data_IF_077152702851
#
_entry.id   IF_077152702851
#
_cell.length_a   1.000
_cell.length_b   1.000
_cell.length_c   1.000
_cell.angle_alpha   90.00
_cell.angle_beta   90.00
_cell.angle_gamma   90.00
#
_symmetry.space_group_name_H-M   'P 1'
#
loop_
_entity.id
_entity.type
_entity.pdbx_description
1 polymer ?
#
# COMPACT_ATOMS: atom_id res chain seq x y z
N UNK A 1 11.89 26.02 -77.17
CA UNK A 1 12.40 27.15 -77.11
C UNK A 1 13.12 28.02 -76.32
N UNK A 2 14.60 28.02 -75.58
CA UNK A 2 15.62 27.42 -76.92
C UNK A 2 16.76 28.55 -76.46
N UNK A 3 18.14 28.41 -77.35
CA UNK A 3 18.89 29.07 -76.92
C UNK A 3 19.85 30.03 -75.93
N UNK A 4 20.76 29.75 -75.14
CA UNK A 4 22.22 29.83 -75.33
C UNK A 4 22.78 31.33 -74.77
N UNK A 5 23.98 31.14 -73.51
CA UNK A 5 25.21 31.35 -73.76
C UNK A 5 25.77 32.64 -72.97
N UNK A 6 26.74 32.92 -72.22
CA UNK A 6 27.60 33.67 -71.78
C UNK A 6 28.76 33.22 -70.79
N UNK A 7 30.18 33.51 -71.60
CA UNK A 7 31.57 33.24 -70.78
C UNK A 7 31.75 33.69 -69.58
N UNK A 8 32.82 32.85 -68.67
CA UNK A 8 34.20 34.06 -68.02
C UNK A 8 34.10 33.06 -67.13
N UNK A 9 34.86 31.91 -66.41
CA UNK A 9 36.19 31.50 -66.63
C UNK A 9 37.37 32.19 -65.98
N UNK A 10 38.01 31.58 -64.63
CA UNK A 10 39.25 31.53 -64.29
C UNK A 10 39.67 30.13 -63.68
N UNK A 11 40.65 29.64 -63.75
CA UNK A 11 41.27 28.38 -63.37
C UNK A 11 42.35 28.86 -61.95
N UNK A 12 42.75 27.56 -61.79
CA UNK A 12 43.81 27.02 -61.07
C UNK A 12 44.67 27.24 -59.72
N UNK A 13 44.20 25.65 -58.77
CA UNK A 13 45.14 25.39 -58.41
C UNK A 13 46.69 25.51 -57.17
N UNK A 14 46.30 24.98 -56.29
CA UNK A 14 47.51 24.61 -55.92
C UNK A 14 48.17 25.35 -54.52
N UNK A 15 48.55 24.91 -53.39
CA UNK A 15 49.16 23.76 -52.83
C UNK A 15 50.49 23.80 -52.44
N UNK A 16 50.74 23.89 -51.15
CA UNK A 16 52.05 23.64 -50.19
C UNK A 16 53.40 24.65 -50.40
N UNK A 17 54.16 25.01 -49.33
CA UNK A 17 54.89 24.72 -48.60
C UNK A 17 55.06 25.79 -47.50
N UNK A 18 55.56 25.40 -45.89
CA UNK A 18 56.10 24.10 -45.56
C UNK A 18 55.89 24.04 -43.94
N UNK A 19 56.03 22.98 -43.32
CA UNK A 19 56.46 22.49 -41.44
C UNK A 19 57.46 23.16 -40.37
N UNK A 20 57.98 22.98 -39.42
CA UNK A 20 57.07 22.27 -38.66
C UNK A 20 57.69 23.18 -37.28
N UNK A 21 57.19 22.92 -35.66
CA UNK A 21 57.61 23.01 -34.27
C UNK A 21 56.75 22.82 -33.05
N UNK A 22 57.00 22.03 -32.00
CA UNK A 22 56.96 21.07 -31.96
C UNK A 22 56.69 20.26 -30.63
N UNK A 23 56.88 18.81 -30.88
CA UNK A 23 56.03 18.14 -29.14
C UNK A 23 57.02 18.12 -28.10
N UNK A 24 56.33 18.51 -26.98
CA UNK A 24 56.69 17.84 -25.46
C UNK A 24 55.38 17.46 -24.74
N UNK A 25 55.34 16.65 -23.79
CA UNK A 25 56.16 15.90 -23.50
C UNK A 25 56.14 15.18 -22.01
N UNK A 26 55.03 14.47 -21.88
CA UNK A 26 54.85 13.57 -20.56
C UNK A 26 56.12 13.06 -19.59
N UNK A 27 55.87 14.19 -18.48
CA UNK A 27 56.97 13.67 -17.57
C UNK A 27 56.26 13.76 -15.82
N UNK A 28 56.50 12.62 -15.25
CA UNK A 28 55.59 12.48 -14.04
C UNK A 28 55.96 13.17 -12.87
N UNK A 29 55.40 13.97 -12.14
CA UNK A 29 56.01 14.36 -10.95
C UNK A 29 55.12 13.18 -9.99
N UNK A 30 55.84 12.63 -8.98
CA UNK A 30 55.63 12.49 -7.99
C UNK A 30 55.04 13.70 -6.94
N UNK A 31 54.24 13.65 -6.10
CA UNK A 31 53.59 14.24 -4.88
C UNK A 31 54.25 13.34 -3.82
N UNK A 32 55.42 13.66 -3.01
CA UNK A 32 55.73 12.65 -2.11
C UNK A 32 54.57 13.33 -0.88
N UNK A 33 54.04 11.72 0.05
CA UNK A 33 53.69 11.79 0.99
C UNK A 33 53.96 12.60 2.15
N UNK A 34 54.24 13.29 2.69
CA UNK A 34 54.32 13.23 4.34
C UNK A 34 53.99 11.77 5.15
N UNK A 35 54.70 11.45 6.17
CA UNK A 35 54.51 10.10 6.90
C UNK A 35 53.22 10.01 7.71
N UNK A 36 52.86 9.28 7.80
CA UNK A 36 51.81 8.18 9.13
C UNK A 36 52.55 8.57 10.41
N UNK A 37 52.16 9.27 11.20
CA UNK A 37 52.03 9.02 12.67
C UNK A 37 51.32 8.25 13.46
N UNK A 38 51.78 7.63 13.79
CA UNK A 38 50.65 6.33 14.71
C UNK A 38 50.62 6.68 15.85
N UNK A 39 49.50 6.42 16.26
CA UNK A 39 49.01 6.64 17.91
C UNK A 39 48.80 7.57 18.28
N UNK A 40 47.68 7.77 19.05
CA UNK A 40 47.13 8.93 19.79
C UNK A 40 45.17 9.07 20.15
N UNK A 41 45.16 7.89 20.98
CA UNK A 41 43.39 8.54 21.50
C UNK A 41 42.28 9.39 20.66
N UNK A 42 41.16 9.12 20.20
CA UNK A 42 40.51 10.20 19.86
C UNK A 42 38.98 9.46 19.17
N UNK A 43 38.68 8.90 18.33
CA UNK A 43 38.14 8.43 17.54
C UNK A 43 37.04 7.50 17.71
N UNK A 44 36.66 6.93 18.90
CA UNK A 44 36.02 6.34 19.24
C UNK A 44 34.53 7.03 20.35
N UNK A 45 34.70 7.84 20.30
CA UNK A 45 33.47 8.84 21.16
C UNK A 45 32.83 9.72 19.71
N UNK A 46 33.54 10.08 18.23
CA UNK A 46 32.99 10.67 17.98
C UNK A 46 31.75 9.98 17.10
N UNK A 47 32.16 8.59 16.51
CA UNK A 47 31.48 7.74 15.68
C UNK A 47 30.25 7.63 16.47
N UNK A 48 30.48 6.88 17.87
CA UNK A 48 29.43 6.77 18.43
C UNK A 48 28.21 8.02 18.82
N UNK A 49 28.74 9.20 18.72
CA UNK A 49 27.81 10.25 19.07
C UNK A 49 27.20 10.92 17.48
N UNK A 50 27.76 10.43 16.65
CA UNK A 50 27.26 10.69 15.02
C UNK A 50 25.88 9.48 15.18
N UNK A 51 26.40 7.86 15.48
CA UNK A 51 25.47 6.93 15.59
C UNK A 51 24.19 7.73 16.70
N UNK A 52 24.30 7.88 17.34
CA UNK A 52 23.36 8.52 18.71
C UNK A 52 22.24 9.49 17.49
N UNK A 53 23.10 10.45 17.33
CA UNK A 53 22.34 11.69 16.73
C UNK A 53 21.98 11.46 15.64
N UNK A 54 22.12 10.41 14.59
CA UNK A 54 21.11 9.54 13.75
C UNK A 54 20.04 8.94 14.02
N UNK A 55 20.03 7.70 15.16
CA UNK A 55 19.08 7.35 16.01
C UNK A 55 18.19 8.24 16.42
N UNK A 56 18.95 9.11 17.42
CA UNK A 56 17.63 10.35 17.70
C UNK A 56 17.16 11.23 16.93
N UNK A 57 17.18 11.26 15.79
CA UNK A 57 17.28 11.86 14.94
C UNK A 57 15.88 11.15 14.17
N UNK A 58 16.11 9.86 13.70
CA UNK A 58 15.14 8.74 13.04
C UNK A 58 13.97 8.67 14.27
N UNK A 59 14.43 8.64 15.45
CA UNK A 59 13.44 7.89 16.15
C UNK A 59 12.68 9.62 16.91
N UNK A 60 13.42 10.73 16.65
CA UNK A 60 12.32 11.61 16.50
C UNK A 60 11.48 12.03 15.33
N UNK A 61 12.25 11.71 14.16
CA UNK A 61 10.93 11.70 12.80
C UNK A 61 10.00 10.24 12.69
N UNK A 62 10.44 9.22 13.45
CA UNK A 62 9.44 8.21 13.98
C UNK A 62 8.42 8.45 14.49
N UNK A 63 8.61 8.85 15.60
CA UNK A 63 7.74 9.03 17.07
C UNK A 63 7.50 10.05 17.18
N UNK A 64 7.82 11.36 16.36
CA UNK A 64 7.21 12.97 16.49
C UNK A 64 6.75 13.75 15.35
N UNK A 65 6.68 12.69 14.53
CA UNK A 65 6.57 13.79 13.03
C UNK A 65 5.38 13.90 12.86
N UNK A 66 4.52 13.37 12.96
CA UNK A 66 2.50 13.29 12.43
C UNK A 66 1.99 13.73 13.48
N UNK A 67 0.75 13.96 13.73
CA UNK A 67 0.02 14.48 14.82
C UNK A 67 -0.89 12.98 15.49
N UNK A 68 -0.85 11.92 14.52
CA UNK A 68 -1.22 10.81 14.54
C UNK A 68 -0.52 10.21 16.16
N UNK A 69 1.02 10.69 16.21
CA UNK A 69 1.89 9.77 16.98
C UNK A 69 1.00 10.72 18.18
N UNK A 70 0.33 11.21 18.81
CA UNK A 70 -0.22 11.56 20.30
C UNK A 70 -0.69 10.45 20.78
N UNK A 71 -1.38 9.40 19.83
CA UNK A 71 -2.18 7.76 19.98
C UNK A 71 -1.23 6.82 20.49
N UNK A 72 0.24 7.09 20.40
CA UNK A 72 1.60 6.10 20.79
C UNK A 72 0.96 5.55 22.64
N UNK A 73 1.23 6.53 23.30
CA UNK A 73 0.41 6.03 24.75
C UNK A 73 -0.22 5.32 24.58
N UNK A 74 -1.69 5.44 24.08
CA UNK A 74 -3.05 3.85 24.19
C UNK A 74 -2.38 2.79 24.22
N UNK A 75 -1.49 2.22 23.69
CA UNK A 75 -0.66 1.22 23.33
C UNK A 75 -0.07 0.24 24.56
N UNK A 76 0.93 1.37 24.99
CA UNK A 76 1.37 0.86 26.47
C UNK A 76 0.19 0.84 27.73
N UNK A 77 -0.75 1.63 27.49
CA UNK A 77 -1.88 2.02 28.42
C UNK A 77 -2.99 0.47 28.35
N UNK A 78 -3.04 0.17 26.80
CA UNK A 78 -4.33 -1.02 26.67
C UNK A 78 -3.64 -2.48 27.53
N UNK A 79 -2.06 -2.40 27.43
CA UNK A 79 -1.36 -3.23 27.58
C UNK A 79 -1.40 -3.45 29.68
N UNK A 80 -1.60 -2.08 29.96
CA UNK A 80 -1.69 -1.72 31.38
C UNK A 80 -2.93 -1.86 32.11
N UNK A 81 -4.13 -1.66 31.21
CA UNK A 81 -5.67 -1.67 31.60
C UNK A 81 -6.10 -3.56 31.80
N UNK A 82 -4.81 -3.91 30.44
CA UNK A 82 -5.08 -5.26 30.35
C UNK A 82 -4.80 -5.99 31.81
N UNK A 83 -3.59 -5.42 32.18
CA UNK A 83 -3.33 -6.38 33.78
C UNK A 83 -3.71 -6.03 34.72
N UNK A 84 -4.03 -4.62 34.94
CA UNK A 84 -4.65 -4.52 36.52
C UNK A 84 -6.31 -4.45 36.12
N UNK A 85 -7.07 -4.48 34.80
CA UNK A 85 -8.51 -4.58 35.39
C UNK A 85 -8.88 -5.74 34.05
N UNK A 86 -9.90 -6.13 34.18
CA UNK A 86 -10.57 -6.87 33.63
C UNK A 86 -11.78 -6.78 32.66
N UNK A 87 -11.63 -5.49 32.07
CA UNK A 87 -11.96 -4.55 30.87
C UNK A 87 -11.96 -4.53 29.47
N UNK A 88 -12.39 -5.52 29.48
CA UNK A 88 -12.07 -5.52 27.95
C UNK A 88 -12.62 -4.72 26.57
N UNK A 89 -13.87 -3.68 27.00
CA UNK A 89 -13.58 -2.93 25.96
C UNK A 89 -12.84 -1.80 26.10
N UNK A 90 -12.49 -1.22 27.48
CA UNK A 90 -11.18 -0.40 27.20
C UNK A 90 -9.89 -1.06 26.32
N UNK A 91 -9.61 -1.86 26.79
CA UNK A 91 -8.55 -2.93 26.28
C UNK A 91 -8.57 -3.08 24.90
N UNK A 92 -9.96 -3.28 24.08
CA UNK A 92 -9.83 -3.12 22.25
C UNK A 92 -10.01 -1.58 21.97
N UNK A 93 -10.44 -0.95 22.77
CA UNK A 93 -10.13 0.64 22.48
C UNK A 93 -9.08 1.25 21.81
N UNK A 94 -8.56 0.79 24.04
CA UNK A 94 -6.77 1.28 23.69
C UNK A 94 -5.73 0.89 22.77
N UNK A 95 -6.12 -0.24 22.56
CA UNK A 95 -5.35 -1.23 21.58
C UNK A 95 -5.30 -0.78 20.03
N UNK A 96 -6.93 -0.44 20.02
CA UNK A 96 -7.00 -0.21 18.46
C UNK A 96 -6.42 0.89 18.61
N UNK A 97 -6.52 2.60 18.88
CA UNK A 97 -6.39 3.56 19.14
C UNK A 97 -4.64 3.31 18.73
N UNK A 98 -4.21 2.93 19.45
CA UNK A 98 -2.55 2.63 19.65
C UNK A 98 -1.97 1.72 18.43
N UNK A 99 -3.00 1.30 17.87
CA UNK A 99 -2.04 0.55 16.25
C UNK A 99 -2.55 1.82 15.30
N UNK A 100 -3.37 2.75 14.90
CA UNK A 100 -3.44 3.90 13.85
C UNK A 100 -1.98 4.57 13.98
N UNK A 101 -1.35 5.32 14.59
CA UNK A 101 -0.27 5.78 14.49
C UNK A 101 1.03 4.39 14.44
N UNK A 102 1.09 3.23 14.46
CA UNK A 102 1.95 2.46 14.41
C UNK A 102 1.87 2.08 12.63
N UNK A 103 0.77 1.76 12.39
CA UNK A 103 0.14 1.73 10.60
C UNK A 103 0.70 2.52 10.11
N UNK A 104 0.55 3.49 10.41
CA UNK A 104 0.84 4.88 9.66
C UNK A 104 2.10 5.13 9.28
N UNK A 105 3.20 4.21 11.17
CA UNK A 105 4.67 4.34 10.34
C UNK A 105 5.19 3.32 9.67
N UNK A 106 4.31 2.35 9.61
CA UNK A 106 4.49 0.95 9.02
C UNK A 106 4.99 1.44 7.54
N UNK A 107 3.78 2.12 7.27
CA UNK A 107 3.53 2.37 5.81
C UNK A 107 4.62 3.12 5.22
N UNK A 108 5.10 4.52 6.24
CA UNK A 108 6.45 5.26 5.71
C UNK A 108 7.49 4.38 5.74
N UNK A 109 7.73 3.28 7.21
CA UNK A 109 8.99 3.14 7.46
C UNK A 109 9.22 2.31 5.91
N UNK A 110 8.03 1.34 5.16
CA UNK A 110 7.83 0.72 3.78
C UNK A 110 8.43 1.40 2.63
N UNK A 111 7.70 2.37 2.82
CA UNK A 111 8.38 3.47 1.58
C UNK A 111 9.54 4.06 1.41
N UNK A 112 9.83 4.51 2.47
CA UNK A 112 11.78 5.01 3.02
C UNK A 112 12.59 3.41 2.95
N UNK A 113 11.80 2.06 2.88
CA UNK A 113 12.66 1.24 2.45
C UNK A 113 12.84 0.56 0.46
N UNK A 114 11.41 1.28 0.08
CA UNK A 114 11.34 1.23 -1.50
C UNK A 114 12.49 2.09 -1.86
N UNK A 115 12.71 3.32 -1.56
CA UNK A 115 13.50 3.73 -2.15
C UNK A 115 15.32 3.40 -2.61
N UNK A 116 15.65 2.40 -1.40
CA UNK A 116 16.82 1.72 -1.76
C UNK A 116 16.43 0.60 -2.17
N UNK A 117 15.44 0.00 -2.42
CA UNK A 117 15.16 -1.33 -3.09
C UNK A 117 15.05 -2.01 -4.57
N UNK A 118 15.08 -0.67 -5.17
CA UNK A 118 14.74 -0.29 -6.41
C UNK A 118 13.12 -0.94 -7.16
N UNK A 119 12.27 -0.67 -8.21
CA UNK A 119 11.00 -0.47 -8.28
C UNK A 119 10.33 -2.15 -8.00
N UNK A 120 10.82 -2.79 -8.70
CA UNK A 120 10.79 -4.50 -8.20
C UNK A 120 10.44 -4.87 -7.13
N UNK A 121 11.66 -4.92 -5.98
CA UNK A 121 11.63 -5.02 -4.70
C UNK A 121 10.68 -4.64 -4.16
N UNK A 122 10.82 -2.79 -4.07
CA UNK A 122 9.56 -1.90 -3.66
C UNK A 122 8.83 -1.49 -3.58
N UNK A 123 8.17 -2.55 -5.13
CA UNK A 123 6.60 -2.29 -5.13
C UNK A 123 6.23 -4.00 -4.43
N UNK A 124 6.95 -4.88 -4.16
CA UNK A 124 6.58 -5.85 -3.15
C UNK A 124 6.58 -5.80 -1.97
N UNK A 125 7.23 -4.98 -1.59
CA UNK A 125 7.33 -4.55 -0.24
C UNK A 125 6.65 -3.82 0.02
N UNK A 126 6.03 -2.93 -0.76
CA UNK A 126 4.51 -2.00 -0.40
C UNK A 126 3.45 -3.06 -0.40
N UNK A 127 3.05 -3.85 -1.34
CA UNK A 127 2.17 -4.60 -1.24
C UNK A 127 2.13 -5.60 -0.01
N UNK A 128 2.97 -5.76 0.27
CA UNK A 128 3.13 -6.78 1.68
C UNK A 128 2.88 -5.93 2.85
N UNK A 129 3.94 -4.82 3.16
CA UNK A 129 3.85 -4.33 4.64
C UNK A 129 2.78 -3.49 4.28
N UNK A 130 2.23 -2.29 3.22
CA UNK A 130 1.25 -1.50 3.39
C UNK A 130 -0.41 -2.43 4.40
N UNK A 131 -0.26 -3.55 4.05
CA UNK A 131 -1.77 -4.06 4.35
C UNK A 131 -1.25 -4.90 5.15
N UNK A 132 -0.07 -4.81 6.00
CA UNK A 132 0.45 -5.85 7.11
C UNK A 132 -0.23 -5.46 8.44
N UNK A 133 -0.93 -4.51 9.00
CA UNK A 133 -1.49 -4.33 10.10
C UNK A 133 -2.90 -5.12 9.89
N UNK A 134 -3.33 -5.39 8.43
CA UNK A 134 -4.28 -6.36 8.91
C UNK A 134 -4.47 -7.50 8.37
N UNK A 135 -2.76 -8.09 7.96
CA UNK A 135 -3.08 -9.25 8.12
C UNK A 135 -2.48 -10.07 9.60
N UNK A 136 -1.49 -9.00 10.51
CA UNK A 136 -1.03 -9.56 11.19
C UNK A 136 -2.07 -9.49 12.55
N UNK A 137 -3.02 -8.63 12.14
CA UNK A 137 -4.61 -8.93 13.12
C UNK A 137 -4.95 -10.06 12.61
N UNK A 138 -5.14 -10.52 11.46
CA UNK A 138 -5.99 -11.76 10.95
C UNK A 138 -4.91 -12.91 11.01
N UNK A 139 -4.07 -13.28 11.31
CA UNK A 139 -2.68 -13.96 11.72
C UNK A 139 -3.20 -13.97 13.03
N UNK A 140 -3.23 -13.16 13.98
CA UNK A 140 -3.95 -13.53 15.62
C UNK A 140 -5.02 -13.60 15.63
N UNK A 141 -5.90 -13.36 15.52
CA UNK A 141 -7.30 -14.12 15.18
C UNK A 141 -7.32 -15.79 14.67
N UNK A 142 -6.83 -16.01 13.33
CA UNK A 142 -6.42 -17.36 13.20
C UNK A 142 -5.95 -18.33 14.04
N UNK A 143 -5.02 -17.75 14.64
CA UNK A 143 -3.89 -18.59 15.59
C UNK A 143 -5.18 -19.07 16.95
N UNK A 144 -5.82 -17.78 17.52
CA UNK A 144 -6.97 -17.50 18.40
C UNK A 144 -8.75 -18.50 17.95
N UNK A 145 -7.98 -18.98 16.20
CA UNK A 145 -9.53 -19.55 15.68
C UNK A 145 -10.55 -19.25 15.71
N UNK A 146 -10.67 -17.29 15.59
CA UNK A 146 -11.79 -16.11 15.28
C UNK A 146 -11.75 -16.53 14.16
N UNK A 147 -12.24 -17.63 13.06
CA UNK A 147 -12.23 -17.90 11.43
C UNK A 147 -13.57 -16.53 11.25
N UNK A 148 -14.11 -16.13 11.30
CA UNK A 148 -15.15 -15.51 11.19
C UNK A 148 -14.79 -13.99 11.19
N UNK A 149 -13.81 -13.52 12.13
CA UNK A 149 -13.24 -12.20 12.80
C UNK A 149 -12.00 -12.06 11.09
N UNK A 150 -11.65 -13.43 10.88
CA UNK A 150 -10.38 -12.90 9.84
C UNK A 150 -11.46 -12.32 8.56
N UNK A 151 -12.48 -13.34 8.28
CA UNK A 151 -13.22 -13.01 7.00
C UNK A 151 -13.78 -11.61 7.31
N UNK A 152 -14.58 -11.53 8.44
CA UNK A 152 -14.77 -10.24 8.46
C UNK A 152 -14.00 -8.83 8.27
N UNK A 153 -13.01 -8.82 8.73
CA UNK A 153 -12.21 -7.56 8.84
C UNK A 153 -11.26 -8.11 7.55
N UNK A 154 -11.06 -9.15 6.77
CA UNK A 154 -10.30 -8.76 5.49
C UNK A 154 -11.53 -8.43 4.37
N UNK A 155 -12.70 -9.12 4.29
CA UNK A 155 -13.96 -8.38 3.85
C UNK A 155 -14.49 -6.75 4.15
N UNK A 156 -14.14 -5.89 5.06
CA UNK A 156 -14.67 -5.22 5.98
C UNK A 156 -13.28 -4.15 5.44
N UNK A 157 -12.04 -4.34 5.27
CA UNK A 157 -11.17 -3.83 4.65
C UNK A 157 -11.35 -3.74 3.56
N UNK A 158 -11.51 -4.18 2.20
CA UNK A 158 -12.08 -4.05 0.97
C UNK A 158 -13.30 -3.02 0.82
N UNK A 159 -14.25 -3.32 1.88
CA UNK A 159 -15.36 -1.85 1.75
C UNK A 159 -15.41 -1.14 2.17
N UNK A 160 -14.25 -0.89 3.14
CA UNK A 160 -13.65 0.12 3.69
C UNK A 160 -12.83 1.14 2.58
N UNK A 161 -12.04 0.70 2.08
CA UNK A 161 -11.05 1.10 0.64
C UNK A 161 -12.02 1.31 -0.30
N UNK A 162 -13.02 0.55 -0.82
CA UNK A 162 -13.66 0.91 -2.18
C UNK A 162 -14.60 1.62 -1.54
N UNK A 163 -15.32 1.95 -0.73
CA UNK A 163 -16.49 2.85 -0.59
C UNK A 163 -16.09 4.29 0.69
N UNK A 164 -15.36 4.00 1.75
CA UNK A 164 -15.54 4.90 2.19
C UNK A 164 -14.03 5.53 2.04
N UNK A 165 -13.13 4.93 1.94
CA UNK A 165 -11.68 5.62 1.37
C UNK A 165 -12.04 6.62 -0.09
N UNK A 166 -12.37 5.89 -0.56
CA UNK A 166 -12.49 6.39 -2.32
C UNK A 166 -13.64 7.46 -2.15
N UNK A 167 -14.83 7.22 -1.26
CA UNK A 167 -15.87 8.13 -1.21
C UNK A 167 -15.31 9.39 -0.61
N UNK A 168 -14.64 9.31 0.85
CA UNK A 168 -13.96 10.47 1.26
C UNK A 168 -13.04 11.32 0.39
N UNK A 169 -12.53 10.37 -0.54
CA UNK A 169 -10.96 11.15 -1.69
C UNK A 169 -11.99 11.94 -2.62
N UNK A 170 -13.39 11.38 -3.28
CA UNK A 170 -13.59 12.07 -4.01
C UNK A 170 -14.18 13.05 -3.99
N UNK A 171 -15.41 12.84 -2.22
CA UNK A 171 -15.58 14.13 -1.74
C UNK A 171 -14.78 15.11 -1.49
N UNK A 172 -13.70 14.88 -1.44
CA UNK A 172 -12.97 16.21 -0.46
C UNK A 172 -11.91 16.42 -2.08
N UNK A 173 -11.80 15.79 -2.66
CA UNK A 173 -10.89 16.53 -4.04
C UNK A 173 -12.11 17.16 -5.03
N UNK A 174 -13.28 16.59 -4.71
CA UNK A 174 -13.83 17.50 -5.88
C UNK A 174 -14.94 18.53 -4.97
N UNK A 175 -14.84 18.64 -3.27
CA UNK A 175 -15.31 19.64 -2.80
C UNK A 175 -14.39 20.87 -3.41
N UNK A 176 -12.94 20.46 -2.83
CA UNK A 176 -11.47 21.70 -3.15
C UNK A 176 -11.88 21.67 -4.91
N UNK A 177 -11.66 21.08 -5.61
CA UNK A 177 -12.17 21.20 -6.93
C UNK A 177 -13.55 21.66 -7.56
N UNK A 178 -14.49 22.15 -7.00
CA UNK A 178 -15.64 22.22 -7.12
C UNK A 178 -15.76 23.22 -8.39
N UNK A 179 -14.91 23.73 -9.33
CA UNK A 179 -15.22 23.84 -10.73
C UNK A 179 -14.77 23.49 -11.56
N UNK A 180 -14.15 22.17 -11.31
CA UNK A 180 -13.65 21.47 -12.29
C UNK A 180 -13.66 20.08 -11.84
N UNK A 181 -14.07 18.87 -13.19
CA UNK A 181 -13.73 17.74 -12.79
C UNK A 181 -12.26 16.68 -12.86
N UNK A 182 -12.43 16.20 -11.48
CA UNK A 182 -11.07 15.74 -12.07
C UNK A 182 -10.79 14.61 -12.85
N UNK A 183 -10.02 14.14 -13.53
CA UNK A 183 -9.66 13.18 -14.55
C UNK A 183 -8.46 12.50 -13.96
N UNK A 184 -8.85 11.06 -14.46
CA UNK A 184 -7.68 9.55 -13.95
C UNK A 184 -7.65 9.07 -15.02
N UNK A 185 -7.14 7.94 -15.20
CA UNK A 185 -6.70 7.04 -16.21
C UNK A 185 -7.65 6.03 -16.04
N UNK A 186 -8.31 5.84 -16.97
CA UNK A 186 -9.34 4.55 -16.90
C UNK A 186 -8.88 3.33 -17.35
N UNK A 187 -7.57 2.97 -17.90
CA UNK A 187 -7.05 2.15 -17.84
C UNK A 187 -6.79 1.08 -16.99
N UNK A 188 -5.84 1.89 -15.55
CA UNK A 188 -5.43 1.95 -14.52
C UNK A 188 -6.97 1.41 -13.85
N UNK A 189 -7.77 1.90 -13.50
CA UNK A 189 -8.98 2.00 -13.17
C UNK A 189 -9.57 0.83 -13.44
N UNK A 190 -9.55 0.19 -14.52
CA UNK A 190 -10.12 -0.54 -15.14
C UNK A 190 -9.05 -1.65 -15.09
N UNK A 191 -8.39 -2.43 -14.92
CA UNK A 191 -7.24 -3.23 -14.86
C UNK A 191 -7.46 -3.74 -12.96
N UNK A 192 -7.52 -2.67 -12.65
CA UNK A 192 -7.52 -3.22 -11.05
C UNK A 192 -9.26 -3.53 -10.91
N UNK A 193 -9.83 -2.90 -11.18
CA UNK A 193 -11.63 -3.14 -11.23
C UNK A 193 -11.84 -4.53 -11.67
N UNK A 194 -11.05 -4.95 -12.88
CA UNK A 194 -11.17 -6.50 -13.49
C UNK A 194 -10.65 -7.67 -12.10
N UNK A 195 -9.54 -7.44 -11.39
CA UNK A 195 -8.63 -7.95 -10.81
C UNK A 195 -9.72 -8.17 -9.50
N UNK A 196 -10.30 -7.35 -9.42
CA UNK A 196 -11.34 -7.20 -8.19
C UNK A 196 -12.73 -7.90 -8.51
N UNK A 197 -12.92 -8.02 -9.48
CA UNK A 197 -13.64 -8.99 -10.42
C UNK A 197 -13.97 -10.67 -10.06
N UNK A 198 -12.30 -10.73 -10.32
CA UNK A 198 -11.78 -12.13 -10.31
C UNK A 198 -11.73 -12.34 -9.20
N UNK A 199 -11.14 -11.38 -8.01
CA UNK A 199 -11.19 -11.92 -6.82
C UNK A 199 -12.59 -12.38 -6.10
N UNK A 200 -14.02 -11.17 -6.47
CA UNK A 200 -15.31 -12.12 -6.02
C UNK A 200 -15.42 -12.96 -6.78
N UNK A 201 -14.92 -13.58 -7.92
CA UNK A 201 -15.68 -14.98 -8.48
C UNK A 201 -15.04 -15.63 -7.79
N UNK A 202 -13.62 -15.92 -7.18
CA UNK A 202 -13.32 -17.08 -6.31
C UNK A 202 -14.05 -16.64 -5.04
N UNK A 203 -13.84 -15.76 -4.59
CA UNK A 203 -14.85 -15.73 -2.85
C UNK A 203 -16.50 -16.68 -3.28
N UNK A 204 -17.48 -16.03 -4.90
CA UNK A 204 -18.39 -16.28 -4.44
C UNK A 204 -18.91 -17.89 -5.33
N UNK A 205 -18.06 -18.72 -5.47
CA UNK A 205 -17.91 -20.03 -5.61
C UNK A 205 -18.29 -20.79 -4.72
N UNK A 206 -17.69 -20.75 -3.56
CA UNK A 206 -17.16 -21.68 -2.44
C UNK A 206 -19.00 -20.80 -1.72
N UNK A 207 -19.38 -19.89 -1.89
CA UNK A 207 -20.54 -19.21 -0.57
C UNK A 207 -21.82 -19.77 -1.53
N UNK A 208 -21.50 -19.59 -2.68
CA UNK A 208 -22.75 -20.16 -3.45
C UNK A 208 -22.92 -22.30 -3.27
N UNK A 209 -21.89 -22.53 -3.11
CA UNK A 209 -21.82 -24.13 -3.14
C UNK A 209 -22.33 -24.44 -1.74
N UNK A 210 -22.09 -23.76 -0.25
CA UNK A 210 -22.38 -24.04 0.80
C UNK A 210 -24.12 -23.42 0.83
N UNK A 211 -24.73 -22.35 -0.04
CA UNK A 211 -26.28 -21.62 0.23
C UNK A 211 -27.08 -22.76 -0.88
N UNK A 212 -26.51 -23.82 -1.80
CA UNK A 212 -27.51 -24.35 -2.79
C UNK A 212 -27.52 -25.81 -1.85
N UNK A 213 -26.46 -26.09 -1.40
CA UNK A 213 -26.33 -27.60 -0.85
C UNK A 213 -25.96 -28.56 -1.78
N UNK A 214 -25.45 -28.24 -2.66
CA UNK A 214 -24.87 -28.86 -4.20
C UNK A 214 -23.55 -29.54 -3.92
N UNK A 215 -23.17 -29.94 -2.55
CA UNK A 215 -21.82 -30.22 -2.94
C UNK A 215 -21.98 -31.41 -2.63
N UNK A 216 -20.66 -32.39 -3.05
CA UNK A 216 -20.91 -33.78 -3.24
C UNK A 216 -20.42 -34.40 -1.76
N UNK A 217 -19.92 -33.03 -1.04
CA UNK A 217 -19.26 -33.79 0.51
C UNK A 217 -19.50 -32.88 1.34
N UNK A 218 -20.39 -33.18 2.32
CA UNK A 218 -20.76 -31.93 2.95
C UNK A 218 -19.47 -31.06 3.84
N UNK A 219 -19.76 -30.04 3.81
CA UNK A 219 -18.61 -29.21 4.10
C UNK A 219 -17.02 -29.46 3.58
N UNK A 220 -16.61 -30.70 3.48
CA UNK A 220 -15.18 -30.61 3.21
C UNK A 220 -15.27 -30.86 1.44
N UNK A 221 -16.14 -30.46 0.71
CA UNK A 221 -16.38 -30.01 -0.79
C UNK A 221 -15.85 -28.42 -1.04
N UNK A 222 -16.53 -27.29 -0.25
CA UNK A 222 -16.14 -26.14 0.10
C UNK A 222 -14.69 -25.98 0.48
N UNK A 223 -14.32 -26.51 1.48
CA UNK A 223 -12.97 -26.15 2.12
C UNK A 223 -12.10 -26.74 1.28
N UNK A 224 -12.36 -27.58 0.53
CA UNK A 224 -11.18 -28.21 -0.92
C UNK A 224 -11.32 -26.54 -1.49
N UNK A 225 -12.15 -26.76 -2.09
CA UNK A 225 -12.53 -25.40 -3.02
C UNK A 225 -12.28 -24.04 -2.77
N UNK A 226 -12.85 -23.90 -1.89
CA UNK A 226 -11.44 -22.56 -1.43
C UNK A 226 -10.09 -22.68 -1.09
N UNK A 227 -9.69 -23.66 -0.66
CA UNK A 227 -7.96 -24.13 -1.17
C UNK A 227 -7.84 -23.95 -2.17
N UNK A 228 -8.29 -24.26 -3.23
CA UNK A 228 -8.12 -24.82 -4.80
C UNK A 228 -8.09 -23.03 -5.13
N UNK A 229 -9.36 -22.12 -5.12
CA UNK A 229 -9.41 -20.87 -5.47
C UNK A 229 -8.82 -19.98 -5.26
N UNK A 230 -7.94 -20.41 -3.93
CA UNK A 230 -6.88 -19.67 -3.20
C UNK A 230 -5.58 -19.52 -3.59
N UNK A 231 -5.39 -20.72 -4.17
CA UNK A 231 -3.70 -21.25 -4.69
C UNK A 231 -3.75 -19.95 -6.27
N UNK A 232 -5.39 -20.20 -6.85
CA UNK A 232 -5.24 -20.11 -8.04
C UNK A 232 -5.34 -18.07 -7.96
N UNK A 233 -5.80 -17.71 -6.84
CA UNK A 233 -6.00 -16.19 -6.50
C UNK A 233 -4.56 -15.50 -7.09
N UNK A 234 -3.66 -16.72 -5.69
CA UNK A 234 -2.55 -16.21 -5.16
C UNK A 234 -1.55 -16.49 -6.67
N UNK A 235 -1.53 -17.17 -7.18
CA UNK A 235 -0.86 -17.72 -8.81
C UNK A 235 -1.55 -16.00 -9.71
N UNK A 236 -2.85 -16.38 -10.02
CA UNK A 236 -2.92 -14.67 -10.80
C UNK A 236 -2.29 -13.28 -10.10
N UNK A 237 -2.39 -13.21 -8.82
CA UNK A 237 -1.85 -12.18 -8.10
C UNK A 237 -0.04 -11.97 -8.24
N UNK A 238 0.80 -13.38 -8.20
CA UNK A 238 1.53 -12.98 -8.67
C UNK A 238 2.06 -12.75 -10.42
N UNK A 239 1.48 -13.21 -11.14
CA UNK A 239 1.63 -12.70 -12.18
C UNK A 239 0.69 -11.35 -12.53
N UNK A 240 -0.27 -10.82 -12.05
CA UNK A 240 -0.48 -9.09 -12.03
C UNK A 240 0.69 -8.44 -11.32
N UNK A 241 2.06 -8.77 -10.42
CA UNK A 241 2.61 -8.04 -9.65
C UNK A 241 4.22 -8.30 -11.20
N UNK A 242 3.94 -9.26 -11.47
CA UNK A 242 5.30 -9.42 -12.45
C UNK A 242 4.95 -8.83 -13.56
N UNK A 243 3.37 -8.52 -13.87
CA UNK A 243 2.93 -7.84 -14.95
C UNK A 243 3.50 -6.41 -15.04
N UNK A 244 2.87 -5.91 -13.72
CA UNK A 244 2.83 -4.50 -13.43
C UNK A 244 4.47 -3.69 -13.00
N UNK A 245 5.36 -4.64 -12.61
CA UNK A 245 6.68 -4.19 -12.21
C UNK A 245 7.05 -4.51 -13.78
N UNK A 246 7.07 -5.63 -14.53
CA UNK A 246 7.70 -5.69 -16.07
C UNK A 246 7.47 -4.22 -16.60
N UNK A 247 5.67 -3.97 -17.14
CA UNK A 247 5.33 -2.85 -17.96
C UNK A 247 5.86 -1.59 -17.67
N UNK A 248 6.14 -1.21 -15.70
CA UNK A 248 6.53 -0.16 -15.45
C UNK A 248 7.90 0.35 -16.28
N UNK A 249 8.93 -0.71 -16.25
CA UNK A 249 10.05 -0.29 -16.96
C UNK A 249 9.72 0.12 -18.19
N UNK A 250 8.77 -0.57 -19.09
CA UNK A 250 8.56 0.11 -20.59
C UNK A 250 7.94 1.69 -20.60
N UNK A 251 7.52 2.06 -19.41
CA UNK A 251 7.00 2.95 -18.86
C UNK A 251 8.09 4.09 -18.85
N UNK A 252 9.03 3.51 -18.01
CA UNK A 252 10.54 4.47 -17.91
C UNK A 252 11.70 3.83 -18.87
N UNK A 253 11.18 3.94 -20.19
CA UNK A 253 12.75 3.98 -20.74
C UNK A 253 12.44 5.50 -21.58
N UNK A 254 13.36 6.54 -21.05
CA UNK A 254 13.52 7.61 -21.38
C UNK A 254 13.99 7.97 -23.20
N UNK A 255 12.97 8.08 -23.70
CA UNK A 255 13.14 8.43 -24.76
C UNK A 255 13.75 8.83 -25.42
N UNK A 256 14.99 8.76 -25.88
CA UNK A 256 16.23 9.28 -26.94
C UNK A 256 15.13 9.32 -28.27
N UNK A 257 15.46 10.98 -28.45
CA UNK A 257 15.74 11.57 -30.14
C UNK A 257 13.94 12.51 -29.82
N UNK A 258 13.97 13.38 -29.98
CA UNK A 258 13.26 14.26 -30.65
C UNK A 258 11.49 14.17 -30.62
N UNK A 259 11.41 15.65 -29.84
CA UNK A 259 10.90 16.78 -29.74
C UNK A 259 9.47 17.02 -29.60
N UNK A 260 9.03 17.01 -28.33
CA UNK A 260 8.09 18.14 -27.83
C UNK A 260 7.76 18.19 -26.82
N UNK A 261 8.11 19.67 -26.02
CA UNK A 261 7.67 20.16 -24.46
C UNK A 261 6.51 19.77 -24.17
N UNK A 262 6.50 18.64 -23.38
CA UNK A 262 5.31 18.69 -22.73
C UNK A 262 5.35 18.60 -21.02
N UNK A 263 4.87 19.26 -20.37
CA UNK A 263 5.67 19.72 -18.98
C UNK A 263 5.35 18.01 -18.51
N UNK A 264 6.70 17.69 -18.21
CA UNK A 264 7.26 16.97 -17.08
C UNK A 264 6.64 16.34 -15.83
N UNK A 265 6.23 15.41 -15.51
CA UNK A 265 5.53 15.37 -14.13
C UNK A 265 6.72 14.79 -13.19
N UNK A 266 6.72 16.50 -12.57
CA UNK A 266 8.16 16.52 -11.50
C UNK A 266 7.19 15.26 -10.57
N UNK A 267 7.50 13.76 -10.48
CA UNK A 267 8.36 12.99 -9.06
C UNK A 267 8.83 14.55 -8.31
N UNK A 268 8.65 15.25 -7.37
CA UNK A 268 9.60 15.69 -6.41
C UNK A 268 10.71 14.55 -6.06
N UNK A 269 12.07 15.23 -6.34
CA UNK A 269 13.45 14.27 -5.78
C UNK A 269 13.33 14.20 -3.67
N UNK A 270 12.31 13.47 -3.78
CA UNK A 270 11.77 12.99 -2.53
C UNK A 270 12.90 12.22 -2.15
N UNK A 271 14.18 12.72 -1.48
CA UNK A 271 15.18 12.29 -1.45
C UNK A 271 14.85 11.57 0.58
N UNK A 272 15.09 10.68 0.35
CA UNK A 272 14.88 9.48 1.73
C UNK A 272 15.24 10.18 2.93
N UNK A 273 14.65 10.16 3.75
CA UNK A 273 14.83 10.65 5.53
C UNK A 273 15.53 9.62 6.09
N UNK A 274 15.40 8.90 5.87
CA UNK A 274 16.33 7.89 6.63
C UNK A 274 17.40 6.76 6.01
N UNK A 275 18.40 6.58 6.50
CA UNK A 275 19.18 5.26 5.92
C UNK A 275 18.97 3.69 5.99
N UNK A 276 18.74 2.74 4.73
CA UNK A 276 18.22 1.72 4.32
C UNK A 276 18.69 0.88 5.60
N UNK A 277 19.68 0.78 6.49
CA UNK A 277 19.47 -0.19 7.60
C UNK A 277 18.60 0.55 8.95
N UNK A 278 18.18 1.69 8.97
CA UNK A 278 17.11 2.77 9.48
C UNK A 278 15.88 1.96 9.23
N UNK A 279 15.81 2.13 8.33
CA UNK A 279 14.29 1.38 7.85
C UNK A 279 14.01 0.45 7.83
N UNK A 280 14.54 -0.43 7.75
CA UNK A 280 14.49 -2.10 8.25
C UNK A 280 14.33 -2.04 9.75
N UNK A 281 15.10 -1.21 10.79
CA UNK A 281 15.20 -1.53 11.82
C UNK A 281 13.85 -1.40 12.59
N UNK A 282 13.46 0.08 11.59
CA UNK A 282 12.05 0.51 12.02
C UNK A 282 10.89 -0.43 11.40
N UNK A 283 11.12 -1.10 10.12
CA UNK A 283 10.27 -1.81 9.80
C UNK A 283 10.15 -2.82 11.01
N UNK A 284 11.10 -3.74 11.39
CA UNK A 284 11.08 -4.97 12.36
C UNK A 284 10.37 -4.53 13.47
N UNK A 285 10.98 -3.08 14.43
CA UNK A 285 10.31 -2.47 15.57
C UNK A 285 9.02 -2.21 15.57
N UNK A 286 8.10 -1.94 14.18
CA UNK A 286 6.84 -1.56 14.13
C UNK A 286 6.23 -2.76 13.91
N UNK A 287 6.38 -3.39 13.15
CA UNK A 287 5.80 -5.00 13.02
C UNK A 287 5.17 -5.39 14.33
N UNK A 288 6.84 -5.57 15.31
CA UNK A 288 6.57 -6.52 16.26
C UNK A 288 6.03 -5.40 17.49
N UNK A 289 5.48 -4.17 17.54
CA UNK A 289 4.75 -3.63 18.25
C UNK A 289 3.37 -3.81 17.78
N UNK A 290 2.81 -4.18 16.54
CA UNK A 290 1.83 -4.37 16.01
C UNK A 290 1.53 -5.21 16.02
N UNK A 291 2.23 -6.59 16.09
CA UNK A 291 1.96 -7.94 16.57
C UNK A 291 1.99 -8.09 17.86
N UNK A 292 2.01 -7.71 18.87
CA UNK A 292 2.05 -7.37 20.61
C UNK A 292 0.60 -6.72 20.71
N UNK A 293 0.39 -5.57 20.12
CA UNK A 293 -1.34 -5.24 20.17
C UNK A 293 -1.89 -5.35 19.42
N UNK A 294 -1.67 -6.52 18.56
CA UNK A 294 -2.90 -7.05 18.09
C UNK A 294 -3.14 -8.51 18.59
N UNK A 295 -2.60 -9.04 19.57
CA UNK A 295 -2.71 -10.37 20.34
C UNK A 295 -3.78 -9.35 21.47
N UNK A 296 -3.23 -8.37 22.21
CA UNK A 296 -4.59 -8.06 23.16
C UNK A 296 -6.01 -7.69 22.04
N UNK A 297 -5.58 -6.62 21.10
CA UNK A 297 -6.85 -6.31 20.58
C UNK A 297 -7.91 -7.72 20.49
N UNK A 298 -7.49 -8.36 19.10
CA UNK A 298 -8.20 -9.43 19.27
C UNK A 298 -8.61 -10.29 20.27
N UNK A 299 -7.98 -10.82 21.05
CA UNK A 299 -8.36 -11.40 22.65
C UNK A 299 -9.72 -10.64 23.21
N UNK A 300 -9.94 -9.36 22.78
CA UNK A 300 -10.59 -8.39 23.59
C UNK A 300 -11.86 -7.90 22.58
N UNK A 301 -12.06 -8.51 21.68
CA UNK A 301 -13.08 -8.34 20.69
C UNK A 301 -14.58 -9.22 20.90
N UNK A 302 -14.25 -9.73 21.53
CA UNK A 302 -15.73 -10.44 22.37
C UNK A 302 -15.92 -10.06 23.49
N UNK A 303 -15.64 -9.27 24.52
CA UNK A 303 -15.75 -8.43 25.61
C UNK A 303 -16.13 -7.25 25.28
N UNK A 304 -15.76 -7.00 24.01
CA UNK A 304 -16.15 -5.49 23.49
C UNK A 304 -17.18 -5.46 23.06
N UNK A 305 -17.52 -6.53 22.05
CA UNK A 305 -18.69 -6.53 21.68
C UNK A 305 -20.13 -6.69 22.72
N UNK A 306 -19.42 -7.48 23.99
CA UNK A 306 -20.53 -7.58 24.97
C UNK A 306 -20.27 -5.97 25.81
N UNK A 307 -19.54 -5.68 25.74
CA UNK A 307 -19.22 -4.15 26.73
C UNK A 307 -20.26 -3.00 26.32
N UNK A 308 -20.17 -3.17 24.76
CA UNK A 308 -21.07 -1.98 24.13
C UNK A 308 -21.95 -2.38 23.35
N UNK A 309 -22.69 -3.71 23.37
CA UNK A 309 -23.61 -4.60 22.95
C UNK A 309 -24.28 -3.67 21.48
N UNK A 310 -22.53 -4.08 20.49
CA UNK A 310 -22.56 -4.26 19.20
C UNK A 310 -22.05 -5.55 18.89
N UNK A 311 -22.69 -6.08 17.29
CA UNK A 311 -22.04 -7.49 16.86
C UNK A 311 -20.79 -7.63 16.76
N UNK A 312 -20.06 -8.79 17.24
CA UNK A 312 -18.92 -9.00 16.84
C UNK A 312 -18.71 -8.63 15.22
N UNK A 313 -19.52 -9.34 14.46
CA UNK A 313 -19.88 -8.72 12.47
C UNK A 313 -19.15 -7.15 12.50
N UNK A 314 -19.66 -6.37 13.00
CA UNK A 314 -19.71 -4.91 12.88
C UNK A 314 -18.42 -4.37 13.48
N UNK A 315 -17.93 -4.93 14.71
CA UNK A 315 -16.84 -4.56 15.08
C UNK A 315 -15.91 -4.66 14.09
N UNK A 316 -15.88 -6.32 13.44
CA UNK A 316 -14.72 -6.52 12.48
C UNK A 316 -14.69 -6.22 10.99
N UNK A 317 -16.09 -5.92 10.80
CA UNK A 317 -16.26 -5.35 9.38
C UNK A 317 -16.03 -3.51 9.23
N UNK A 318 -16.17 -3.14 10.51
CA UNK A 318 -16.66 -1.67 10.59
C UNK A 318 -15.50 -0.96 11.29
N UNK A 319 -15.11 -1.24 12.60
CA UNK A 319 -14.72 -0.96 13.41
C UNK A 319 -13.39 -1.25 13.22
N UNK A 320 -12.67 -2.25 13.06
CA UNK A 320 -10.95 -2.77 12.74
C UNK A 320 -10.49 -2.23 10.95
N UNK A 321 -11.55 -2.05 10.17
CA UNK A 321 -10.61 -2.19 8.86
C UNK A 321 -10.23 -0.20 8.82
N UNK A 322 -11.38 0.28 9.40
CA UNK A 322 -11.42 1.72 9.62
C UNK A 322 -10.11 2.40 10.43
N UNK A 323 -9.42 1.13 11.26
CA UNK A 323 -8.31 1.79 12.11
C UNK A 323 -6.84 0.92 11.46
N UNK A 324 -7.03 0.21 10.76
CA UNK A 324 -5.86 -0.37 10.25
C UNK A 324 -5.46 0.07 9.16
N UNK A 325 -6.66 0.25 8.58
CA UNK A 325 -6.31 1.52 6.84
C UNK A 325 -6.01 2.87 7.32
N UNK A 326 -6.17 3.34 8.03
CA UNK A 326 -6.53 4.94 8.77
C UNK A 326 -5.27 5.99 8.03
N UNK A 327 -4.30 5.23 8.26
CA UNK A 327 -2.99 6.09 7.89
C UNK A 327 -3.51 6.36 5.59
N UNK A 328 -3.82 5.17 5.21
CA UNK A 328 -4.12 4.80 3.75
C UNK A 328 -5.32 5.80 3.61
N UNK A 329 -6.10 5.53 4.05
CA UNK A 329 -7.44 6.98 4.26
C UNK A 329 -6.99 8.43 4.39
N UNK A 330 -5.98 8.48 5.20
CA UNK A 330 -5.57 10.06 5.32
C UNK A 330 -4.78 10.04 4.18
N UNK A 331 -3.80 9.19 3.53
CA UNK A 331 -3.39 9.46 2.64
C UNK A 331 -4.04 9.52 1.27
N UNK A 332 -4.90 9.49 0.70
CA UNK A 332 -6.01 8.79 -0.71
C UNK A 332 -6.69 9.94 -0.22
N UNK A 333 -7.28 10.68 1.01
CA UNK A 333 -7.91 11.88 0.84
C UNK A 333 -6.69 13.10 0.57
N UNK A 334 -5.89 13.43 1.05
CA UNK A 334 -4.34 14.59 0.39
C UNK A 334 -4.09 14.60 -0.53
N UNK A 335 -4.30 12.89 -1.22
CA UNK A 335 -3.47 13.26 -2.85
C UNK A 335 -5.34 13.49 -4.26
N UNK A 336 -6.03 12.95 -3.65
CA UNK A 336 -7.30 13.59 -4.13
C UNK A 336 -7.20 15.39 -4.03
N UNK A 337 -6.96 15.90 -2.91
CA UNK A 337 -7.02 17.16 -2.41
C UNK A 337 -6.15 17.97 -3.34
N UNK A 338 -4.84 17.11 -3.29
CA UNK A 338 -3.98 17.65 -4.52
C UNK A 338 -4.05 17.26 -5.89
N UNK A 339 -4.92 17.43 -6.34
CA UNK A 339 -5.45 16.82 -7.74
C UNK A 339 -4.68 15.68 -8.16
N UNK A 340 -4.02 15.07 -7.47
CA UNK A 340 -3.11 13.58 -8.04
C UNK A 340 -4.41 12.46 -7.87
N UNK A 341 -5.31 11.97 -9.01
CA UNK A 341 -6.50 11.54 -8.15
C UNK A 341 -6.31 10.10 -8.73
N UNK A 342 -5.30 9.92 -9.43
CA UNK A 342 -4.57 8.65 -9.91
C UNK A 342 -4.24 7.71 -8.72
N UNK A 343 -3.12 9.08 -8.17
CA UNK A 343 -2.25 7.97 -6.59
C UNK A 343 -4.01 7.90 -5.84
N UNK A 344 -4.64 8.95 -5.15
CA UNK A 344 -5.63 7.95 -3.98
C UNK A 344 -6.78 6.78 -4.94
N UNK A 345 -6.82 6.77 -6.16
CA UNK A 345 -7.08 5.40 -6.66
C UNK A 345 -6.28 4.43 -7.22
N UNK A 346 -4.99 4.45 -6.80
CA UNK A 346 -4.06 3.59 -6.62
C UNK A 346 -4.00 3.07 -5.09
N UNK A 347 -4.19 3.53 -4.17
CA UNK A 347 -4.25 3.61 -2.91
C UNK A 347 -5.37 2.52 -2.62
N UNK A 348 -6.42 3.23 -2.75
CA UNK A 348 -7.11 2.44 -2.35
C UNK A 348 -7.99 0.83 -3.30
N UNK A 349 -7.61 1.13 -4.47
CA UNK A 349 -8.21 0.39 -5.28
C UNK A 349 -7.01 -0.72 -5.47
N UNK A 350 -5.64 -0.66 -5.61
CA UNK A 350 -4.65 -1.32 -5.39
C UNK A 350 -4.59 -2.34 -3.87
N UNK A 351 -5.01 -1.20 -2.78
CA UNK A 351 -4.95 -2.06 -1.20
C UNK A 351 -6.07 -2.87 -1.36
N UNK A 352 -7.09 -2.70 -1.43
CA UNK A 352 -8.32 -3.53 -1.93
C UNK A 352 -7.87 -4.93 -2.79
N UNK A 353 -7.38 -4.91 -3.75
CA UNK A 353 -6.78 -5.59 -4.76
C UNK A 353 -5.75 -6.59 -4.32
N UNK A 354 -5.13 -6.05 -3.53
CA UNK A 354 -3.80 -6.69 -2.72
C UNK A 354 -4.43 -7.85 -1.30
N UNK A 355 -5.55 -6.98 -0.51
CA UNK A 355 -6.48 -8.01 0.37
C UNK A 355 -6.92 -8.97 -0.23
N UNK A 356 -7.74 -8.58 -1.31
CA UNK A 356 -8.95 -9.93 -2.20
C UNK A 356 -7.83 -10.79 -2.64
N UNK A 357 -6.97 -10.23 -3.93
CA UNK A 357 -6.34 -11.25 -4.33
C UNK A 357 -5.13 -11.95 -3.45
N UNK A 358 -4.71 -11.49 -2.39
CA UNK A 358 -3.66 -11.75 -1.59
C UNK A 358 -3.94 -11.96 -0.41
N UNK A 359 -4.41 -10.99 0.58
CA UNK A 359 -4.34 -10.87 1.97
C UNK A 359 -5.67 -11.78 2.29
N UNK A 360 -6.84 -12.54 1.89
CA UNK A 360 -7.89 -13.35 1.66
C UNK A 360 -7.55 -14.97 1.55
N UNK A 361 -6.82 -15.31 0.80
CA UNK A 361 -6.15 -16.77 -0.20
C UNK A 361 -4.63 -16.97 0.62
N UNK A 362 -4.28 -16.08 0.88
CA UNK A 362 -2.89 -16.11 2.09
C UNK A 362 -3.49 -16.94 3.34
N UNK A 363 -4.70 -15.94 3.85
CA UNK A 363 -5.09 -16.46 5.15
C UNK A 363 -5.91 -18.03 5.07
N UNK A 364 -6.34 -18.39 4.10
CA UNK A 364 -6.60 -19.81 4.09
C UNK A 364 -5.79 -20.74 3.79
N UNK A 365 -4.55 -20.31 3.00
CA UNK A 365 -3.36 -21.02 3.03
C UNK A 365 -2.63 -21.17 4.47
N UNK A 366 -2.38 -20.38 5.01
CA UNK A 366 -1.94 -20.38 6.32
C UNK A 366 -2.79 -21.20 7.26
N UNK A 367 -4.10 -20.53 7.19
CA UNK A 367 -5.10 -21.73 7.92
C UNK A 367 -4.47 -22.88 7.61
N UNK A 368 -4.79 -23.31 6.48
CA UNK A 368 -4.86 -25.08 6.20
C UNK A 368 -3.25 -25.43 6.41
N UNK A 369 -1.95 -24.69 6.55
CA UNK A 369 -0.52 -25.04 7.15
C UNK A 369 -0.69 -25.16 8.64
N UNK A 370 -1.65 -24.46 9.48
CA UNK A 370 -1.74 -24.53 10.87
C UNK A 370 -2.64 -25.24 11.27
N UNK A 371 -3.20 -26.27 10.48
CA UNK A 371 -4.54 -26.70 11.00
C UNK A 371 -6.15 -26.42 11.22
N UNK A 372 -6.17 -25.28 10.80
CA UNK A 372 -7.51 -24.59 10.91
C UNK A 372 -8.28 -24.41 9.61
N UNK A 373 -9.89 -25.10 10.17
CA UNK A 373 -10.44 -24.97 8.60
C UNK A 373 -10.96 -23.30 8.26
N UNK A 374 -9.77 -22.33 7.72
CA UNK A 374 -10.15 -21.08 7.08
C UNK A 374 -10.61 -21.63 5.82
N UNK A 375 -11.70 -20.91 5.24
CA UNK A 375 -12.12 -21.00 4.01
C UNK A 375 -12.69 -19.35 3.43
N UNK A 376 -12.84 -19.62 2.13
CA UNK A 376 -13.55 -18.92 1.55
C UNK A 376 -15.05 -18.30 1.77
N UNK A 377 -15.66 -18.92 2.92
CA UNK A 377 -17.47 -18.90 2.57
C UNK A 377 -17.09 -17.58 3.83
N UNK A 378 -17.66 -16.60 3.13
CA UNK A 378 -18.16 -15.37 3.71
C UNK A 378 -19.62 -15.22 4.14
N UNK A 379 -20.51 -16.43 4.05
CA UNK A 379 -21.73 -16.07 4.05
C UNK A 379 -22.66 -15.39 2.68
N UNK A 380 -23.72 -15.48 2.50
CA UNK A 380 -24.65 -14.79 1.21
C UNK A 380 -24.77 -13.68 1.34
N UNK A 381 -24.69 -13.00 2.59
CA UNK A 381 -24.70 -11.16 3.28
C UNK A 381 -23.84 -10.63 2.38
N UNK A 382 -22.45 -10.85 3.27
CA UNK A 382 -20.99 -10.63 3.14
C UNK A 382 -20.45 -10.33 1.09
N UNK A 383 -20.86 -11.77 1.12
CA UNK A 383 -20.12 -11.98 -0.27
C UNK A 383 -21.54 -11.03 -1.14
N UNK A 384 -22.89 -10.92 -0.97
CA UNK A 384 -23.65 -10.14 -1.63
C UNK A 384 -22.68 -9.05 -1.60
N UNK A 385 -22.72 -8.14 -0.29
CA UNK A 385 -22.80 -6.81 0.11
C UNK A 385 -21.32 -6.19 -0.98
N UNK A 386 -20.09 -7.45 -0.58
CA UNK A 386 -19.26 -7.21 -2.17
C UNK A 386 -18.93 -7.32 -3.29
N UNK A 387 -19.86 -7.86 -3.66
CA UNK A 387 -20.35 -8.49 -5.28
C UNK A 387 -21.13 -6.79 -5.60
N UNK A 388 -21.58 -6.85 -4.58
CA UNK A 388 -22.78 -5.53 -5.32
C UNK A 388 -21.93 -3.52 -4.89
N UNK A 389 -20.89 -3.98 -3.99
CA UNK A 389 -19.47 -2.90 -3.99
C UNK A 389 -18.31 -2.92 -4.40
N UNK A 390 -18.04 -3.87 -5.42
CA UNK A 390 -17.45 -3.93 -6.56
C UNK A 390 -17.93 -3.33 -8.09
N UNK A 391 -18.80 -3.78 -7.92
CA UNK A 391 -19.85 -3.17 -9.46
C UNK A 391 -20.73 -2.01 -8.74
N UNK A 392 -20.34 -1.48 -8.22
CA UNK A 392 -21.26 -0.13 -7.81
C UNK A 392 -19.88 1.06 -7.97
N UNK A 393 -19.03 0.29 -7.60
CA UNK A 393 -17.68 1.22 -7.61
C UNK A 393 -16.84 1.22 -9.37
N UNK A 394 -16.63 -0.12 -9.83
CA UNK A 394 -16.32 -0.25 -11.19
C UNK A 394 -17.67 0.60 -12.48
N UNK A 395 -18.29 0.94 -12.09
CA UNK A 395 -19.68 1.89 -12.99
C UNK A 395 -19.25 3.31 -12.40
N UNK A 396 -19.08 3.99 -11.27
CA UNK A 396 -18.76 4.86 -10.28
C UNK A 396 -17.41 5.60 -11.48
N UNK A 397 -16.54 4.93 -11.51
CA UNK A 397 -14.96 5.00 -12.31
C UNK A 397 -15.11 4.78 -13.46
N UNK A 398 -16.66 3.99 -14.15
CA UNK A 398 -16.13 4.07 -15.73
C UNK A 398 -16.00 5.51 -16.57
N UNK A 399 -16.42 6.47 -16.06
CA UNK A 399 -16.48 7.66 -16.67
C UNK A 399 -15.01 7.92 -16.98
N UNK A 400 -13.97 7.80 -16.07
CA UNK A 400 -12.61 8.21 -15.42
C UNK A 400 -12.71 9.79 -15.34
N UNK A 401 -14.07 10.52 -14.71
CA UNK A 401 -13.99 11.57 -13.89
C UNK A 401 -14.56 11.12 -12.84
N UNK A 402 -14.23 12.55 -11.94
CA UNK A 402 -14.75 12.78 -10.31
C UNK A 402 -15.08 13.63 -10.02
N UNK A 403 -16.43 13.56 -8.94
CA UNK A 403 -16.45 14.79 -8.66
C UNK A 403 -17.63 14.68 -7.12
N UNK A 404 -17.73 15.60 -6.51
CA UNK A 404 -18.20 15.83 -4.90
C UNK A 404 -19.71 14.51 -4.93
N UNK A 405 -20.45 14.57 -5.79
CA UNK A 405 -21.14 13.36 -6.02
C UNK A 405 -21.04 12.45 -5.95
N UNK A 406 -19.89 12.12 -6.83
CA UNK A 406 -19.60 10.54 -6.86
C UNK A 406 -19.30 9.97 -5.60
N UNK A 407 -18.30 10.66 -4.77
CA UNK A 407 -18.06 10.70 -3.34
C UNK A 407 -18.52 10.78 -2.50
N UNK A 408 -19.96 11.84 -2.54
CA UNK A 408 -20.79 11.54 -1.12
C UNK A 408 -21.92 10.38 -1.56
N UNK A 409 -22.03 9.59 -2.84
CA UNK A 409 -23.01 8.29 -3.05
C UNK A 409 -22.45 7.50 -2.73
N UNK A 410 -20.99 7.30 -2.76
CA UNK A 410 -20.01 6.29 -1.86
C UNK A 410 -20.18 5.87 -0.56
N UNK A 411 -20.06 7.37 0.17
CA UNK A 411 -19.99 7.49 1.32
C UNK A 411 -21.10 7.02 1.81
N UNK A 412 -22.58 7.59 1.22
CA UNK A 412 -24.11 6.90 1.88
C UNK A 412 -24.14 5.16 1.32
N UNK A 413 -23.59 5.02 0.42
CA UNK A 413 -23.28 3.56 0.48
C UNK A 413 -22.43 2.84 1.54
N UNK A 414 -21.66 2.96 1.92
CA UNK A 414 -20.69 2.75 3.10
C UNK A 414 -21.63 2.50 4.23
N UNK A 415 -22.45 3.70 4.46
CA UNK A 415 -23.24 4.22 5.95
C UNK A 415 -24.14 3.03 5.89
N UNK A 416 -24.95 2.61 4.67
CA UNK A 416 -26.03 1.90 4.48
C UNK A 416 -25.48 0.45 4.68
N UNK A 417 -24.38 0.04 4.31
CA UNK A 417 -23.36 -1.32 4.64
C UNK A 417 -23.01 -1.03 6.22
N UNK A 418 -22.70 -0.36 6.65
CA UNK A 418 -22.08 -0.09 8.11
C UNK A 418 -23.46 -0.42 8.94
N UNK A 419 -24.57 0.08 8.37
CA UNK A 419 -25.72 0.14 9.15
C UNK A 419 -26.46 -1.12 9.07
N UNK A 420 -26.64 -1.29 8.00
CA UNK A 420 -26.83 -3.55 7.52
C UNK A 420 -25.78 -4.62 8.65
N UNK A 421 -24.62 -4.41 8.75
CA UNK A 421 -23.84 -4.83 9.80
C UNK A 421 -24.18 -4.58 11.14
N UNK A 422 -24.77 -3.60 11.37
CA UNK A 422 -25.25 -3.82 12.90
C UNK A 422 -26.41 -4.23 13.44
N UNK A 423 -27.33 -4.84 12.52
CA UNK A 423 -28.64 -5.24 12.53
C UNK A 423 -28.75 -6.86 12.46
N UNK A 424 -27.27 -7.72 11.63
CA UNK A 424 -26.97 -8.64 11.85
C UNK A 424 -26.06 -9.16 13.05
#
# INVERSE_FOLDING_TARGET
MGSLAGKSRLDIEDLRLVSPQPIVGKTSSLEIAPPRSFFGHGTEDLGCKSILSSIFRSTKIALFSNKLNLLIPCGPLAILVDKLTNHHGWVFFLSLLGIIPLAERLGWATEQLAFYTGPTVGGLLNATFGNATELIISMHALKSGMIRVVQQSLLGSILSNMLLVLGCALLGGGIVHCKREQVFNKSSAAMNSGLLLMAVMGLLFPAVLHFTHTEMHFGKSELVLSRFSSCVMLVAYGAYIIFQLTNQKNLYNPINEEGTQTEGVSADNEEPDISKWESITWLFILTSLISVLSEYLVNAIEGASVAMNIPVAFISVILLPIVGNAAEHAGAVMFAVKDKLDISLGVAIGSSTQIAMFGIPFSVVVGWIMGRPMDLNFQLFETATLVMTVLVVAFMLQEGTSNYFKGLMLLLCYLIVAASFLYI
#
